data_IF_045164685651
#
_entry.id   IF_045164685651
#
_cell.length_a   1.000
_cell.length_b   1.000
_cell.length_c   1.000
_cell.angle_alpha   90.00
_cell.angle_beta   90.00
_cell.angle_gamma   90.00
#
_symmetry.space_group_name_H-M   'P 1'
#
loop_
_entity.id
_entity.type
_entity.pdbx_description
1 polymer ?
#
# COMPACT_ATOMS: atom_id res chain seq x y z
N UNK A 1 -20.30 -9.52 -0.45
CA UNK A 1 -19.57 -8.14 -0.23
C UNK A 1 -19.17 -7.61 -1.60
N UNK A 2 -19.32 -6.40 -2.09
CA UNK A 2 -18.91 -5.48 -3.36
C UNK A 2 -17.52 -6.21 -3.23
N UNK A 3 -17.08 -6.73 -4.33
CA UNK A 3 -15.77 -7.71 -5.11
C UNK A 3 -14.78 -6.48 -5.42
N UNK A 4 -14.24 -5.47 -4.40
CA UNK A 4 -13.62 -4.45 -5.22
C UNK A 4 -12.16 -4.48 -4.41
N UNK A 5 -11.04 -3.71 -4.75
CA UNK A 5 -10.30 -3.05 -4.15
C UNK A 5 -10.21 -2.29 -3.10
N UNK A 6 -9.60 -2.12 -2.02
CA UNK A 6 -9.48 -1.08 -1.07
C UNK A 6 -7.74 -0.43 -1.58
N UNK A 7 -8.37 1.06 -0.93
CA UNK A 7 -6.94 1.96 -0.80
C UNK A 7 -6.56 2.01 0.96
N UNK A 8 -5.55 1.40 0.79
CA UNK A 8 -4.70 0.74 1.99
C UNK A 8 -3.61 2.05 2.11
N UNK A 9 -3.20 2.59 3.34
CA UNK A 9 -2.03 3.25 3.76
C UNK A 9 -1.11 2.39 4.67
N UNK A 10 -0.01 2.56 4.14
CA UNK A 10 1.16 1.60 5.00
C UNK A 10 2.30 2.80 5.11
N UNK A 11 2.15 2.31 6.82
CA UNK A 11 3.34 3.03 7.45
C UNK A 11 4.32 2.64 8.17
N UNK A 12 5.72 3.01 7.39
CA UNK A 12 7.46 2.20 7.74
C UNK A 12 8.36 2.61 7.76
N UNK A 13 9.30 2.62 8.70
CA UNK A 13 10.66 3.39 8.24
C UNK A 13 11.58 2.03 8.12
N UNK A 14 12.35 2.08 7.60
CA UNK A 14 13.56 1.61 7.24
C UNK A 14 14.62 1.84 8.32
N UNK A 15 15.81 0.54 8.76
CA UNK A 15 16.10 0.97 10.01
C UNK A 15 17.54 2.27 10.07
N UNK A 16 17.57 2.73 8.86
CA UNK A 16 18.43 3.62 8.49
C UNK A 16 17.81 4.95 8.44
N UNK A 17 16.10 5.30 8.57
CA UNK A 17 15.34 6.09 8.94
C UNK A 17 15.21 6.70 7.30
N UNK A 18 14.75 6.14 6.50
CA UNK A 18 14.15 6.67 5.26
C UNK A 18 12.53 5.52 5.43
N UNK A 19 11.87 7.09 4.97
CA UNK A 19 10.38 6.81 5.21
C UNK A 19 9.68 5.74 3.95
N UNK A 20 9.10 4.77 4.10
CA UNK A 20 8.77 3.74 3.25
C UNK A 20 6.85 3.69 3.21
N UNK A 21 6.83 5.12 3.94
CA UNK A 21 5.14 5.26 3.87
C UNK A 21 4.75 5.51 2.35
N UNK A 22 3.17 4.33 2.21
CA UNK A 22 3.20 3.95 0.73
C UNK A 22 1.30 3.82 0.47
N UNK A 23 0.73 4.25 -0.65
CA UNK A 23 -0.60 3.90 -0.58
C UNK A 23 -0.85 2.96 -1.87
N UNK A 24 -1.58 1.53 -1.08
CA UNK A 24 -1.66 0.72 -1.95
C UNK A 24 -3.34 -0.01 -2.11
N UNK A 25 -3.75 -0.31 -3.80
CA UNK A 25 -4.83 -0.40 -3.73
C UNK A 25 -4.69 -1.84 -3.88
N UNK A 26 -5.19 -2.58 -2.88
CA UNK A 26 -5.64 -3.93 -2.99
C UNK A 26 -7.06 -4.32 -2.61
N UNK A 27 -7.26 -6.05 -2.28
CA UNK A 27 -8.32 -6.45 -2.32
C UNK A 27 -8.62 -6.90 -0.63
N UNK A 28 -7.48 -6.49 -0.07
CA UNK A 28 -7.43 -7.28 1.56
C UNK A 28 -5.96 -6.70 1.92
N UNK A 29 -5.63 -6.79 3.31
CA UNK A 29 -4.39 -5.90 3.85
C UNK A 29 -3.13 -6.92 3.68
N UNK A 30 -3.62 -7.86 3.39
CA UNK A 30 -2.11 -9.05 3.20
C UNK A 30 -1.75 -8.88 1.81
N UNK A 31 -2.90 -8.26 0.92
CA UNK A 31 -2.10 -8.28 -0.85
C UNK A 31 -1.41 -7.08 -0.25
N UNK A 32 -2.15 -5.93 0.39
CA UNK A 32 -1.54 -4.82 0.48
C UNK A 32 -0.35 -4.76 0.63
N UNK A 33 0.07 -5.56 1.88
CA UNK A 33 1.53 -5.70 2.23
C UNK A 33 2.14 -6.25 1.52
N UNK A 34 2.05 -7.00 0.42
CA UNK A 34 2.64 -7.86 -0.52
C UNK A 34 3.31 -6.71 -1.49
N UNK A 35 1.91 -5.78 -2.07
CA UNK A 35 3.02 -5.13 -3.02
C UNK A 35 3.58 -3.92 -2.33
N UNK A 36 3.62 -3.83 -1.34
CA UNK A 36 4.50 -2.77 -0.84
C UNK A 36 6.05 -3.43 -0.35
N UNK A 37 5.69 -4.69 -0.33
CA UNK A 37 7.07 -5.45 0.30
C UNK A 37 7.84 -5.56 -0.91
N UNK A 38 7.29 -5.83 -2.13
CA UNK A 38 7.65 -6.18 -3.56
C UNK A 38 8.08 -4.24 -4.21
N UNK A 39 7.66 -3.23 -3.83
CA UNK A 39 8.05 -1.93 -4.44
C UNK A 39 8.86 -1.33 -4.02
N UNK A 40 9.40 -2.01 -2.53
CA UNK A 40 10.40 -1.29 -1.41
C UNK A 40 11.29 -2.49 -1.80
N UNK A 41 11.01 -3.81 -2.48
CA UNK A 41 12.42 -4.94 -2.78
C UNK A 41 12.40 -5.66 -1.09
N UNK A 42 11.99 -5.51 -0.72
CA UNK A 42 12.40 -6.17 0.98
C UNK A 42 12.16 -7.26 1.08
N UNK A 43 12.67 -7.99 2.02
CA UNK A 43 12.28 -9.73 2.17
C UNK A 43 11.07 -10.13 2.34
N UNK A 44 11.05 -11.00 1.81
CA UNK A 44 9.45 -12.08 2.06
C UNK A 44 9.28 -12.07 3.19
N UNK A 45 7.96 -11.47 3.96
CA UNK A 45 6.95 -11.31 4.85
C UNK A 45 7.45 -10.37 5.94
N UNK A 46 7.93 -9.51 5.45
CA UNK A 46 8.38 -7.80 5.87
C UNK A 46 7.43 -6.87 6.27
N UNK A 47 7.28 -6.79 8.03
CA UNK A 47 5.84 -6.12 8.31
C UNK A 47 5.81 -4.89 8.52
N UNK A 48 5.59 -4.20 7.96
CA UNK A 48 5.61 -2.69 8.21
C UNK A 48 4.81 -2.23 9.62
N UNK A 49 5.40 -1.21 10.22
CA UNK A 49 4.82 -0.65 11.37
C UNK A 49 3.35 -0.72 11.36
N UNK A 50 2.45 -0.17 10.09
CA UNK A 50 1.31 -0.09 10.70
C UNK A 50 0.48 -0.52 9.18
N UNK A 51 -0.38 -0.76 8.82
CA UNK A 51 -1.05 -1.09 7.43
C UNK A 51 -2.64 -0.97 7.93
N UNK A 52 -3.92 -0.17 7.39
CA UNK A 52 -4.90 0.10 7.91
C UNK A 52 -5.41 0.66 6.26
N UNK A 53 -6.48 0.46 5.87
CA UNK A 53 -7.74 0.81 4.81
C UNK A 53 -7.73 2.46 5.36
N UNK A 54 -7.88 3.22 4.12
CA UNK A 54 -8.18 4.78 4.31
C UNK A 54 -9.33 4.82 4.57
N UNK A 55 -10.18 5.59 5.57
CA UNK A 55 -11.16 5.32 5.89
C UNK A 55 -12.28 6.56 4.76
N UNK A 56 -13.46 6.20 4.61
CA UNK A 56 -14.30 6.98 3.54
C UNK A 56 -13.79 6.68 2.29
N UNK A 57 -13.04 6.10 2.43
CA UNK A 57 -12.74 5.46 0.15
C UNK A 57 -13.49 4.55 0.13
N UNK A 58 -14.64 4.91 -0.62
CA UNK A 58 -15.65 3.09 -1.62
C UNK A 58 -14.30 2.58 -2.11
N UNK A 59 -14.86 1.29 -2.04
CA UNK A 59 -13.93 0.11 -2.82
C UNK A 59 -14.13 0.32 -4.27
N UNK A 60 -12.87 0.33 -4.98
CA UNK A 60 -12.65 0.74 -6.33
C UNK A 60 -11.86 -0.21 -7.19
N UNK A 61 -12.68 -0.18 -8.49
CA UNK A 61 -12.16 -1.17 -9.48
C UNK A 61 -10.71 -1.18 -10.47
N UNK A 62 -9.93 0.17 -9.72
CA UNK A 62 -8.70 0.22 -10.07
C UNK A 62 -7.59 -1.09 -9.92
N UNK A 63 -7.02 -1.31 -10.65
CA UNK A 63 -5.99 -2.17 -10.70
C UNK A 63 -5.39 -2.19 -9.73
N UNK A 64 -4.61 -3.64 -8.78
CA UNK A 64 -4.02 -3.36 -7.77
C UNK A 64 -2.52 -2.94 -7.89
N UNK A 65 -2.56 -2.57 -6.91
CA UNK A 65 -0.34 -2.00 -7.05
C UNK A 65 -0.28 -1.02 -5.66
N UNK A 66 1.11 -1.31 -6.05
CA UNK A 66 1.83 0.06 -5.55
C UNK A 66 1.46 1.17 -5.50
N UNK A 67 1.06 2.43 -4.98
CA UNK A 67 1.15 3.70 -6.06
C UNK A 67 2.19 4.52 -5.15
N UNK A 68 3.45 4.98 -5.79
CA UNK A 68 3.50 6.21 -5.07
C UNK A 68 3.16 7.86 -5.60
N UNK A 69 3.52 8.41 -4.89
CA UNK A 69 3.17 9.67 -4.78
C UNK A 69 3.34 10.76 -5.40
N UNK A 70 5.37 10.09 -6.09
CA UNK A 70 5.64 11.12 -6.94
C UNK A 70 4.72 10.91 -8.39
N UNK A 71 3.87 9.64 -8.75
CA UNK A 71 3.54 8.94 -9.74
C UNK A 71 1.87 9.99 -9.78
N UNK A 72 1.39 10.21 -9.39
CA UNK A 72 0.23 11.07 -8.55
C UNK A 72 0.55 12.55 -8.70
N UNK A 73 1.86 13.61 -8.88
CA UNK A 73 1.53 14.80 -9.18
C UNK A 73 2.25 15.01 -10.41
N UNK A 74 2.17 14.11 -11.18
CA UNK A 74 2.68 14.27 -12.96
C UNK A 74 1.60 14.34 -13.85
N UNK A 75 0.47 15.13 -13.48
CA UNK A 75 -0.47 15.59 -14.73
C UNK A 75 -1.04 16.88 -14.26
#
# INVERSE_FOLDING_TARGET
>A
MPQGNHLFYIRDNNPDGENLDLLVVAPDKAQAVAFWTQHFELPEGSAPEWVGAVPGVAPTTAEPGAIDWEAIRMD
#
